data_IF_698909999427
#
_entry.id   IF_698909999427
#
_cell.length_a   1.000
_cell.length_b   1.000
_cell.length_c   1.000
_cell.angle_alpha   90.00
_cell.angle_beta   90.00
_cell.angle_gamma   90.00
#
_symmetry.space_group_name_H-M   'P 1'
#
loop_
_entity.id
_entity.type
_entity.pdbx_description
1 polymer ?
#
# COMPACT_ATOMS: atom_id res chain seq x y z
N UNK A 1 3.31 3.05 8.45
CA UNK A 1 4.44 3.78 8.68
C UNK A 1 5.34 2.45 8.70
N UNK A 2 6.81 2.75 8.22
CA UNK A 2 7.85 1.65 7.74
C UNK A 2 8.67 2.11 8.44
N UNK A 3 10.04 1.25 9.62
CA UNK A 3 10.85 1.80 9.71
C UNK A 3 12.20 0.90 9.78
N UNK A 4 13.23 1.21 8.85
CA UNK A 4 14.69 0.62 8.84
C UNK A 4 15.26 0.77 9.94
N UNK A 5 15.80 -0.36 10.46
CA UNK A 5 17.04 -0.54 11.33
C UNK A 5 17.59 -1.56 11.11
N UNK A 6 18.91 -1.06 11.59
CA UNK A 6 20.25 -2.67 11.88
C UNK A 6 20.02 -2.77 13.23
N UNK A 7 19.20 -4.40 12.93
CA UNK A 7 18.56 -5.07 14.14
C UNK A 7 20.08 -5.38 15.41
N UNK A 8 21.40 -5.84 14.78
CA UNK A 8 22.83 -5.54 15.23
C UNK A 8 23.07 -4.78 16.20
N UNK A 9 22.56 -3.45 15.70
CA UNK A 9 22.85 -2.09 16.50
C UNK A 9 21.81 -1.62 17.56
N UNK A 10 20.94 -2.34 17.60
CA UNK A 10 19.49 -2.29 18.72
C UNK A 10 20.27 -2.98 19.62
N UNK A 11 19.78 -2.13 21.09
CA UNK A 11 20.05 -2.44 22.40
C UNK A 11 18.71 -3.26 22.86
N UNK A 12 18.36 -4.03 24.00
CA UNK A 12 17.55 -4.94 24.25
C UNK A 12 15.99 -3.78 24.62
N UNK A 13 16.37 -2.72 25.34
CA UNK A 13 15.13 -1.79 25.32
C UNK A 13 14.77 -1.54 23.90
N UNK A 14 15.57 -1.00 22.64
CA UNK A 14 15.28 -0.54 21.76
C UNK A 14 14.40 -1.63 20.40
N UNK A 15 14.64 -2.98 20.94
CA UNK A 15 14.06 -3.81 20.23
C UNK A 15 12.59 -4.14 20.66
N UNK A 16 12.36 -3.94 22.01
CA UNK A 16 11.15 -3.95 23.12
C UNK A 16 10.05 -2.95 22.33
N UNK A 17 10.77 -1.59 22.23
CA UNK A 17 10.24 -0.20 21.11
C UNK A 17 9.29 -1.01 19.90
N UNK A 18 10.15 -1.37 19.35
CA UNK A 18 10.14 -2.18 17.66
C UNK A 18 8.82 -2.96 17.88
N UNK A 19 9.12 -3.90 18.68
CA UNK A 19 8.13 -5.18 19.03
C UNK A 19 7.12 -4.41 19.09
N UNK A 20 6.99 -3.29 20.20
CA UNK A 20 5.19 -3.37 20.55
C UNK A 20 5.03 -2.15 18.60
N UNK A 21 5.58 -1.14 18.19
CA UNK A 21 5.53 -0.96 16.79
C UNK A 21 4.80 -1.55 15.96
N UNK A 22 5.75 -2.66 16.01
CA UNK A 22 5.24 -3.55 14.95
C UNK A 22 3.38 -4.53 15.41
N UNK A 23 3.31 -4.76 16.99
CA UNK A 23 1.91 -5.21 17.37
C UNK A 23 0.71 -4.17 17.06
N UNK A 24 1.09 -3.07 17.14
CA UNK A 24 0.68 -1.82 16.50
C UNK A 24 -0.17 -1.82 15.24
N UNK A 25 1.11 -2.72 14.70
CA UNK A 25 0.36 -2.87 13.06
C UNK A 25 1.78 -1.98 12.20
N UNK A 26 2.61 -1.39 13.01
CA UNK A 26 3.77 -0.93 12.16
C UNK A 26 4.30 -1.97 11.25
N UNK A 27 5.44 -1.94 10.24
CA UNK A 27 5.71 -2.76 9.55
C UNK A 27 7.47 -2.39 9.55
N UNK A 28 8.21 -3.37 10.28
CA UNK A 28 9.98 -3.15 10.43
C UNK A 28 10.37 -3.57 9.34
N UNK A 29 11.03 -2.79 9.07
CA UNK A 29 12.26 -3.22 7.82
C UNK A 29 13.58 -3.65 8.50
N UNK A 30 13.93 -4.72 8.06
CA UNK A 30 15.96 -5.28 9.22
C UNK A 30 16.06 -6.19 7.51
N UNK A 31 17.25 -5.89 7.17
CA UNK A 31 18.46 -6.74 7.02
C UNK A 31 18.30 -8.14 7.06
N UNK A 32 18.49 -8.97 6.57
CA UNK A 32 18.75 -10.45 6.77
C UNK A 32 19.75 -10.63 7.82
N UNK A 33 19.55 -11.57 8.48
CA UNK A 33 20.46 -11.70 9.65
C UNK A 33 22.18 -11.69 9.22
N UNK A 34 22.48 -12.22 8.26
CA UNK A 34 23.50 -13.01 7.33
C UNK A 34 23.89 -12.16 6.54
N UNK A 35 23.62 -10.78 6.38
CA UNK A 35 24.12 -9.89 5.85
C UNK A 35 25.08 -8.86 5.95
N UNK A 36 25.50 -9.06 7.28
CA UNK A 36 26.89 -8.50 8.04
C UNK A 36 28.18 -9.13 7.29
N UNK A 37 28.42 -9.90 6.71
CA UNK A 37 29.58 -10.87 6.64
C UNK A 37 30.02 -10.69 5.07
N UNK A 38 29.29 -10.11 3.83
CA UNK A 38 29.50 -10.58 2.81
C UNK A 38 29.12 -9.31 1.55
N UNK A 39 29.42 -8.02 2.33
CA UNK A 39 29.30 -7.00 1.44
C UNK A 39 29.93 -5.53 1.75
N UNK A 40 31.16 -6.21 2.13
CA UNK A 40 32.41 -5.56 1.86
C UNK A 40 33.01 -5.53 0.39
N UNK A 41 32.47 -5.31 -0.82
CA UNK A 41 32.95 -5.34 -1.91
C UNK A 41 34.55 -5.27 -2.07
N UNK A 42 35.29 -6.34 -2.47
CA UNK A 42 36.68 -5.93 -2.65
C UNK A 42 37.42 -4.62 -3.18
N UNK A 43 37.70 -4.09 -2.52
CA UNK A 43 38.09 -2.46 -2.87
C UNK A 43 38.62 -2.27 -4.51
N UNK A 44 38.90 -3.51 -5.29
CA UNK A 44 39.33 -3.06 -6.83
C UNK A 44 38.25 -4.06 -7.73
N UNK A 45 37.02 -4.34 -7.24
CA UNK A 45 36.06 -4.98 -7.93
C UNK A 45 35.13 -4.47 -8.01
N UNK A 46 34.19 -4.02 -9.10
CA UNK A 46 33.20 -3.39 -9.34
C UNK A 46 32.22 -4.34 -9.55
N UNK A 47 32.28 -5.51 -10.01
CA UNK A 47 31.46 -6.42 -10.50
C UNK A 47 31.34 -7.61 -9.58
N UNK A 48 29.99 -7.69 -9.27
CA UNK A 48 29.45 -9.06 -8.70
C UNK A 48 29.80 -9.89 -9.07
N UNK A 49 29.66 -11.29 -8.54
CA UNK A 49 29.27 -12.49 -9.10
C UNK A 49 28.29 -12.80 -9.37
N UNK A 50 27.78 -14.55 -9.76
CA UNK A 50 26.30 -14.58 -10.09
C UNK A 50 25.70 -14.34 -8.66
N UNK A 51 26.19 -15.32 -7.93
CA UNK A 51 25.32 -15.61 -6.89
C UNK A 51 25.13 -14.69 -5.68
N UNK A 52 26.13 -13.58 -5.69
CA UNK A 52 25.49 -12.03 -5.07
C UNK A 52 24.36 -11.47 -6.02
N UNK A 53 24.95 -11.33 -7.11
CA UNK A 53 23.52 -10.97 -7.91
C UNK A 53 22.01 -11.72 -7.76
N UNK A 54 22.25 -13.09 -8.16
CA UNK A 54 21.20 -13.38 -7.31
C UNK A 54 20.29 -13.49 -6.06
N UNK A 55 21.36 -13.04 -5.40
CA UNK A 55 20.98 -12.69 -3.57
C UNK A 55 20.50 -11.31 -4.19
N UNK A 56 21.07 -10.31 -4.67
CA UNK A 56 20.20 -9.40 -4.58
C UNK A 56 19.18 -8.86 -5.57
N UNK A 57 19.14 -9.61 -6.65
CA UNK A 57 17.51 -10.17 -7.21
C UNK A 57 16.88 -10.10 -6.07
N UNK A 58 16.81 -11.51 -5.17
CA UNK A 58 15.84 -11.78 -4.64
C UNK A 58 15.60 -10.94 -3.53
N UNK A 59 16.33 -9.94 -3.22
CA UNK A 59 16.55 -8.90 -2.02
C UNK A 59 15.45 -7.83 -2.73
N UNK A 60 15.98 -7.82 -3.84
CA UNK A 60 15.08 -6.51 -4.88
C UNK A 60 13.57 -7.35 -4.94
N UNK A 61 13.37 -8.29 -5.03
CA UNK A 61 12.14 -8.94 -5.38
C UNK A 61 11.21 -8.88 -3.83
N UNK A 62 12.13 -9.33 -3.07
CA UNK A 62 11.13 -9.13 -1.38
C UNK A 62 11.08 -7.99 -0.63
N UNK A 63 12.33 -6.73 -1.32
CA UNK A 63 11.87 -5.34 -1.02
C UNK A 63 10.90 -4.83 -1.78
N UNK A 64 10.57 -4.67 -3.17
CA UNK A 64 9.69 -4.54 -3.97
C UNK A 64 8.44 -4.73 -3.45
N UNK A 65 8.30 -6.42 -3.40
CA UNK A 65 7.02 -6.69 -2.83
C UNK A 65 6.57 -6.09 -1.46
N UNK A 66 7.17 -6.06 -0.71
CA UNK A 66 6.81 -5.22 0.94
C UNK A 66 6.50 -3.48 0.82
N UNK A 67 7.30 -2.95 -0.68
CA UNK A 67 7.24 -0.98 -0.32
C UNK A 67 6.43 -0.78 -1.99
N UNK A 68 6.47 -2.19 -2.58
CA UNK A 68 5.56 -2.15 -4.01
C UNK A 68 3.82 -1.55 -3.59
N UNK A 69 3.61 -1.54 -4.88
CA UNK A 69 2.15 -0.98 -5.10
C UNK A 69 1.30 -1.53 -4.55
N UNK A 70 1.80 -2.98 -4.07
CA UNK A 70 0.44 -3.61 -3.34
C UNK A 70 -0.01 -3.30 -2.21
N UNK A 71 0.85 -2.65 -1.31
CA UNK A 71 0.76 -2.71 -0.31
C UNK A 71 -0.20 -0.83 0.20
N UNK A 72 -0.42 -0.35 -0.54
CA UNK A 72 -1.42 0.97 -0.83
C UNK A 72 -2.39 0.94 0.28
N UNK A 73 -3.23 -0.35 0.62
CA UNK A 73 -4.40 -0.70 0.82
C UNK A 73 -5.53 -0.10 -0.20
N UNK A 74 -5.31 1.13 -1.04
CA UNK A 74 -6.28 1.68 -2.05
C UNK A 74 -5.08 2.12 -3.08
N UNK A 75 -5.39 1.61 -4.45
CA UNK A 75 -4.75 2.81 -5.56
C UNK A 75 -5.58 3.44 -6.58
N UNK A 76 -5.79 4.73 -6.49
CA UNK A 76 -6.63 5.38 -7.64
C UNK A 76 -6.14 6.04 -8.26
N UNK A 77 -6.57 6.47 -9.69
CA UNK A 77 -6.03 6.73 -11.12
C UNK A 77 -7.13 7.71 -11.00
N UNK A 78 -6.70 8.74 -12.48
CA UNK A 78 -7.30 10.49 -12.37
C UNK A 78 -8.13 10.78 -11.26
N UNK A 79 -6.83 10.79 -10.40
CA UNK A 79 -7.67 11.62 -9.03
C UNK A 79 -6.54 12.97 -8.33
N UNK A 80 -5.96 13.34 -9.88
CA UNK A 80 -5.25 14.48 -9.31
C UNK A 80 -5.38 15.53 -8.50
N UNK A 81 -6.90 16.11 -8.31
CA UNK A 81 -6.93 17.13 -7.35
C UNK A 81 -7.89 16.28 -5.76
N UNK A 82 -7.83 15.39 -5.75
CA UNK A 82 -8.76 14.45 -4.88
C UNK A 82 -7.45 13.88 -4.17
N UNK A 83 -8.09 14.43 -2.70
CA UNK A 83 -7.48 13.89 -1.07
C UNK A 83 -8.51 12.57 -1.06
N UNK A 84 -7.92 11.33 -0.53
CA UNK A 84 -8.26 10.46 -0.04
C UNK A 84 -7.48 9.35 1.17
N UNK A 85 -8.55 8.52 1.62
CA UNK A 85 -8.49 8.36 2.92
C UNK A 85 -9.25 6.46 2.78
N UNK A 86 -8.16 5.47 3.47
CA UNK A 86 -9.07 4.10 3.06
C UNK A 86 -9.08 3.97 4.34
N UNK A 87 -10.43 3.67 4.91
CA UNK A 87 -10.93 2.74 6.33
C UNK A 87 -11.12 1.34 6.15
N UNK A 88 -10.87 0.72 6.99
CA UNK A 88 -11.38 -0.84 7.25
C UNK A 88 -12.32 -0.98 8.41
N UNK A 89 -13.45 -1.93 8.20
CA UNK A 89 -14.29 -2.01 9.06
C UNK A 89 -13.10 -3.35 10.27
N UNK A 90 -13.81 -3.40 11.31
CA UNK A 90 -13.07 -4.56 11.86
C UNK A 90 -13.68 -5.91 12.01
N UNK A 91 -12.54 -6.40 11.21
CA UNK A 91 -12.31 -7.92 10.44
C UNK A 91 -12.22 -7.70 9.15
N UNK A 92 -11.91 -6.85 8.50
CA UNK A 92 -11.41 -6.50 7.16
C UNK A 92 -12.74 -6.62 6.31
N UNK A 93 -13.66 -7.18 6.26
CA UNK A 93 -14.63 -7.64 5.46
C UNK A 93 -15.76 -6.20 4.82
N UNK A 94 -15.46 -5.17 5.16
CA UNK A 94 -15.69 -3.66 4.76
C UNK A 94 -14.68 -2.88 4.81
N UNK A 95 -14.81 -2.31 3.50
CA UNK A 95 -13.67 -1.11 3.16
C UNK A 95 -14.37 0.23 2.92
N UNK A 96 -14.05 1.19 3.21
CA UNK A 96 -14.59 3.28 2.79
C UNK A 96 -13.39 3.78 2.01
N UNK A 97 -13.46 3.87 1.29
CA UNK A 97 -12.71 5.03 0.38
C UNK A 97 -13.01 6.24 0.14
N UNK A 98 -13.07 7.19 0.90
CA UNK A 98 -13.60 8.62 0.88
C UNK A 98 -12.22 9.74 -0.12
N UNK A 99 -13.13 10.37 -1.12
CA UNK A 99 -12.58 11.12 -1.69
C UNK A 99 -13.22 12.54 -1.62
N UNK A 100 -12.22 13.53 -1.57
CA UNK A 100 -12.73 14.83 -1.57
C UNK A 100 -11.85 15.34 -2.62
N UNK A 101 -12.61 15.91 -3.34
CA UNK A 101 -12.33 17.34 -4.50
C UNK A 101 -11.89 18.74 -4.29
N UNK A 102 -10.93 18.99 -4.27
CA UNK A 102 -10.13 20.24 -4.29
C UNK A 102 -9.69 21.49 -5.03
N UNK A 103 -10.56 20.97 -6.38
CA UNK A 103 -10.56 22.07 -7.21
C UNK A 103 -11.96 22.13 -7.69
N UNK A 104 -12.26 23.36 -8.57
CA UNK A 104 -13.70 23.79 -8.79
C UNK A 104 -13.83 23.13 -9.50
N UNK A 105 -13.94 22.27 -10.64
CA UNK A 105 -14.44 21.13 -11.70
C UNK A 105 -14.12 19.97 -11.00
N UNK A 106 -15.67 19.46 -11.82
CA UNK A 106 -15.88 17.69 -11.07
C UNK A 106 -14.48 17.00 -11.97
N UNK A 107 -14.70 15.87 -11.01
CA UNK A 107 -13.09 15.10 -11.74
C UNK A 107 -14.40 13.76 -11.88
N UNK A 108 -13.38 13.19 -13.37
CA UNK A 108 -14.37 12.07 -14.46
C UNK A 108 -13.59 10.92 -14.43
N UNK A 109 -14.30 9.77 -14.41
CA UNK A 109 -13.25 8.74 -14.56
C UNK A 109 -12.57 8.16 -13.42
N UNK A 110 -12.64 8.54 -12.36
CA UNK A 110 -12.27 7.50 -11.02
C UNK A 110 -12.11 5.88 -10.80
N UNK A 111 -10.77 5.80 -11.57
CA UNK A 111 -10.91 4.35 -10.58
C UNK A 111 -10.39 4.16 -9.41
N UNK A 112 -10.68 3.24 -8.88
CA UNK A 112 -10.22 2.98 -7.49
C UNK A 112 -10.11 1.45 -7.39
N UNK A 113 -8.91 0.97 -7.29
CA UNK A 113 -8.55 -0.35 -7.03
C UNK A 113 -7.61 -0.64 -5.14
N UNK A 114 -8.71 -1.56 -4.71
CA UNK A 114 -8.97 -1.79 -3.51
C UNK A 114 -7.87 -3.27 -3.52
N UNK A 115 -7.22 -3.42 -2.01
CA UNK A 115 -6.15 -4.77 -1.95
C UNK A 115 -8.01 -5.68 -1.23
N UNK A 116 -7.73 -6.54 -1.66
CA UNK A 116 -9.15 -7.77 -1.08
C UNK A 116 -9.61 -8.26 -1.99
N UNK A 117 -10.77 -9.11 -2.16
CA UNK A 117 -11.96 -9.45 -2.75
C UNK A 117 -13.09 -9.40 -1.85
N UNK A 118 -13.65 -7.93 -2.84
CA UNK A 118 -15.33 -7.37 -2.39
C UNK A 118 -15.78 -7.71 -3.54
N UNK A 119 -17.11 -8.73 -3.64
CA UNK A 119 -18.35 -8.43 -4.18
C UNK A 119 -19.61 -7.37 -4.71
N UNK A 120 -19.33 -6.42 -3.74
CA UNK A 120 -20.15 -5.20 -3.82
C UNK A 120 -20.04 -4.03 -3.50
N UNK A 121 -20.17 -2.94 -4.36
CA UNK A 121 -19.58 -1.60 -4.43
C UNK A 121 -20.99 -0.51 -4.10
N UNK A 122 -20.85 0.46 -3.18
CA UNK A 122 -21.77 1.50 -3.37
C UNK A 122 -21.37 2.48 -2.75
N UNK A 123 -21.69 3.90 -4.42
CA UNK A 123 -21.04 4.98 -3.95
C UNK A 123 -22.06 5.82 -3.22
N UNK A 124 -21.45 6.78 -2.14
CA UNK A 124 -22.37 7.74 -1.75
C UNK A 124 -21.96 8.89 -1.69
N UNK A 125 -22.79 10.30 -2.63
CA UNK A 125 -22.15 11.51 -3.05
C UNK A 125 -23.39 12.36 -2.32
N UNK A 126 -22.92 13.49 -2.49
CA UNK A 126 -24.28 14.67 -1.48
C UNK A 126 -24.67 15.12 -2.63
N UNK A 127 -24.90 14.72 -3.71
CA UNK A 127 -25.77 14.90 -5.22
C UNK A 127 -26.80 14.39 -5.54
N UNK A 128 -26.81 12.86 -4.94
CA UNK A 128 -27.59 11.85 -5.25
C UNK A 128 -27.60 10.58 -4.51
N UNK A 129 -28.83 10.25 -4.24
CA UNK A 129 -28.92 8.90 -3.27
C UNK A 129 -27.85 7.59 -3.21
N UNK A 130 -27.50 6.89 -2.61
CA UNK A 130 -26.66 5.92 -2.70
C UNK A 130 -26.88 5.02 -4.72
N UNK A 131 -25.63 4.87 -4.94
CA UNK A 131 -25.82 3.90 -5.86
C UNK A 131 -25.17 2.74 -6.17
N UNK A 132 -25.37 1.74 -6.19
CA UNK A 132 -24.36 0.37 -6.93
C UNK A 132 -23.58 0.61 -7.54
N UNK A 133 -22.30 -0.05 -7.70
CA UNK A 133 -21.64 0.17 -9.09
C UNK A 133 -21.46 -1.23 -9.12
N UNK A 134 -20.50 -1.31 -10.00
CA UNK A 134 -19.96 -2.60 -10.58
C UNK A 134 -18.87 -2.89 -10.16
N UNK A 135 -18.09 -4.07 -9.41
CA UNK A 135 -16.75 -4.43 -9.31
C UNK A 135 -15.96 -5.26 -10.26
N UNK A 136 -14.89 -5.05 -10.31
CA UNK A 136 -14.19 -6.55 -11.47
C UNK A 136 -12.88 -6.68 -11.10
N UNK A 137 -12.67 -7.98 -11.16
CA UNK A 137 -10.86 -8.42 -10.74
C UNK A 137 -9.81 -7.41 -11.27
N UNK A 138 -8.97 -7.39 -10.64
CA UNK A 138 -7.79 -6.92 -10.86
C UNK A 138 -6.73 -7.87 -9.88
N UNK A 139 -5.16 -7.84 -10.30
CA UNK A 139 -4.39 -8.56 -9.99
C UNK A 139 -3.97 -8.63 -8.42
N UNK A 140 -4.31 -8.09 -8.12
CA UNK A 140 -4.20 -7.64 -6.69
C UNK A 140 -5.26 -7.07 -5.80
N UNK A 141 -6.86 -7.29 -5.97
CA UNK A 141 -7.75 -7.18 -5.36
C UNK A 141 -9.01 -6.60 -6.25
N UNK A 142 -9.72 -5.83 -5.96
CA UNK A 142 -11.10 -5.31 -6.47
C UNK A 142 -10.54 -3.99 -7.37
N UNK A 143 -12.05 -3.92 -8.61
CA UNK A 143 -11.92 -2.42 -9.25
C UNK A 143 -13.10 -1.95 -9.07
N UNK A 144 -13.29 -0.59 -8.94
CA UNK A 144 -14.56 0.13 -9.28
C UNK A 144 -14.03 0.99 -10.12
N UNK A 145 -15.01 1.86 -10.46
CA UNK A 145 -15.37 2.99 -11.22
C UNK A 145 -16.14 3.59 -10.83
N UNK A 146 -15.87 5.01 -11.14
CA UNK A 146 -16.63 6.15 -10.78
C UNK A 146 -16.97 7.80 -11.58
N UNK A 147 -17.74 7.42 -12.37
CA UNK A 147 -18.00 8.06 -13.62
C UNK A 147 -17.79 10.26 -13.55
N UNK A 148 -18.34 10.05 -12.02
CA UNK A 148 -17.52 11.46 -11.40
C UNK A 148 -18.22 11.83 -9.98
N UNK A 149 -16.83 12.81 -9.58
CA UNK A 149 -17.14 12.88 -8.45
C UNK A 149 -16.96 14.85 -8.24
N UNK A 150 -17.82 15.22 -7.94
CA UNK A 150 -18.02 16.75 -7.95
C UNK A 150 -17.02 17.45 -6.82
N UNK A 151 -17.59 17.28 -5.34
CA UNK A 151 -16.88 17.53 -4.38
C UNK A 151 -16.65 16.99 -3.47
N UNK A 152 -17.10 15.45 -3.34
CA UNK A 152 -16.55 14.38 -2.36
C UNK A 152 -18.16 13.29 -2.64
N UNK A 153 -16.86 12.31 -2.53
CA UNK A 153 -17.50 10.20 -2.31
C UNK A 153 -16.86 9.89 -1.63
N UNK A 154 -17.98 8.90 -0.82
CA UNK A 154 -17.71 7.55 -0.26
C UNK A 154 -17.62 6.33 -1.28
N UNK A 155 -17.00 5.63 -1.22
CA UNK A 155 -17.17 4.39 -1.32
C UNK A 155 -17.39 3.40 -0.83
N UNK A 156 -18.24 2.22 -0.67
CA UNK A 156 -18.06 1.37 0.15
C UNK A 156 -17.95 0.35 -0.57
N UNK A 157 -16.78 -0.76 0.09
CA UNK A 157 -16.79 -2.60 -0.75
C UNK A 157 -17.29 -3.00 0.38
N UNK A 158 -17.63 -4.43 -0.15
CA UNK A 158 -17.88 -5.56 1.01
C UNK A 158 -17.99 -7.24 0.37
#
# INVERSE_FOLDING_TARGET
MAVDVDAASLTPQQREVLKAFTRSGGTLLTGPADWKESAVPDKDKITLDDKQTKRLDDIWHDINSMIGRGNLGARLFNVSSMLSNLLTSPGGKQVLVHLVNYSNYPVDNVTVHVLGEFHRAWLYTPEAPEKKLDVYKVDEGTGVDIDLVNVSATLRLE
#
